data_IF_704773720990
#
_entry.id   IF_704773720990
#
_cell.length_a   1.000
_cell.length_b   1.000
_cell.length_c   1.000
_cell.angle_alpha   90.00
_cell.angle_beta   90.00
_cell.angle_gamma   90.00
#
_symmetry.space_group_name_H-M   'P 1'
#
loop_
_entity.id
_entity.type
_entity.pdbx_description
1 polymer ?
#
# COMPACT_ATOMS: atom_id res chain seq x y z
N UNK A 1 12.49 -47.81 41.35
CA UNK A 1 10.72 -47.19 40.50
C UNK A 1 11.49 -45.59 39.84
N UNK A 2 11.53 -46.02 38.62
CA UNK A 2 11.83 -44.72 37.84
C UNK A 2 10.63 -43.72 38.17
N UNK A 3 10.96 -42.56 37.56
CA UNK A 3 10.21 -41.20 37.41
C UNK A 3 11.12 -40.86 36.83
N UNK A 4 10.82 -40.53 35.24
CA UNK A 4 11.18 -39.84 34.09
C UNK A 4 10.79 -38.45 34.33
N UNK A 5 12.12 -37.69 34.22
CA UNK A 5 11.78 -36.07 34.04
C UNK A 5 12.07 -35.84 32.39
N UNK A 6 10.85 -35.86 31.83
CA UNK A 6 10.54 -35.73 30.11
C UNK A 6 11.03 -34.64 29.61
N UNK A 7 12.13 -34.39 28.80
CA UNK A 7 12.52 -32.89 28.29
C UNK A 7 11.67 -32.82 27.18
N UNK A 8 10.68 -31.64 27.58
CA UNK A 8 10.21 -31.08 26.50
C UNK A 8 10.66 -30.09 25.27
N UNK A 9 11.06 -31.21 24.30
CA UNK A 9 11.33 -30.08 23.41
C UNK A 9 10.05 -29.85 22.50
N UNK A 10 9.82 -28.41 23.02
CA UNK A 10 8.58 -27.29 22.29
C UNK A 10 9.05 -26.92 21.37
N UNK A 11 9.31 -27.50 19.67
CA UNK A 11 9.22 -27.61 18.79
C UNK A 11 9.05 -25.74 18.17
N UNK A 12 10.31 -25.17 17.80
CA UNK A 12 10.17 -23.93 17.82
C UNK A 12 9.09 -23.49 15.92
N UNK A 13 8.23 -23.09 16.04
CA UNK A 13 7.42 -22.70 15.14
C UNK A 13 7.76 -21.89 14.06
N UNK A 14 7.60 -22.23 12.92
CA UNK A 14 8.00 -21.83 11.86
C UNK A 14 8.68 -20.33 11.55
N UNK A 15 9.47 -19.73 11.14
CA UNK A 15 9.60 -17.78 11.20
C UNK A 15 8.39 -16.70 10.67
N UNK A 16 7.87 -16.73 11.72
CA UNK A 16 7.07 -15.38 11.10
C UNK A 16 7.51 -14.11 10.94
N UNK A 17 7.27 -14.06 9.81
CA UNK A 17 8.19 -12.34 8.99
C UNK A 17 7.42 -11.34 10.80
N UNK A 18 8.48 -10.65 11.23
CA UNK A 18 8.96 -9.96 12.42
C UNK A 18 10.24 -9.53 12.64
N UNK A 19 10.24 -8.00 13.48
CA UNK A 19 11.59 -7.86 13.76
C UNK A 19 11.94 -8.77 14.89
N UNK A 20 13.43 -9.09 14.48
CA UNK A 20 14.34 -9.63 15.36
C UNK A 20 15.78 -8.52 15.81
N UNK A 21 15.31 -9.29 17.42
CA UNK A 21 16.08 -8.56 18.18
C UNK A 21 17.63 -8.97 18.31
N UNK A 22 18.68 -8.27 17.56
CA UNK A 22 20.35 -8.80 17.32
C UNK A 22 21.24 -7.81 18.34
N UNK A 23 22.34 -8.38 18.24
CA UNK A 23 23.57 -7.93 18.93
C UNK A 23 23.91 -6.32 18.51
N UNK A 24 23.82 -5.92 17.54
CA UNK A 24 23.92 -4.78 16.79
C UNK A 24 22.34 -3.60 16.76
N UNK A 25 21.08 -4.16 16.92
CA UNK A 25 19.90 -3.23 17.26
C UNK A 25 18.99 -4.46 16.34
N UNK A 26 17.58 -3.75 16.07
CA UNK A 26 16.65 -3.80 15.79
C UNK A 26 16.43 -4.66 14.00
N UNK A 27 17.02 -5.76 13.35
CA UNK A 27 17.11 -6.27 11.88
C UNK A 27 15.41 -6.22 11.72
N UNK A 28 14.82 -6.20 10.83
CA UNK A 28 13.95 -6.49 10.07
C UNK A 28 14.21 -7.57 9.17
N UNK A 29 14.12 -9.06 9.63
CA UNK A 29 14.37 -9.66 9.12
C UNK A 29 12.87 -9.95 7.99
N UNK A 30 13.41 -9.43 6.79
CA UNK A 30 12.81 -9.68 5.55
C UNK A 30 12.42 -11.18 5.47
N UNK A 31 11.38 -11.76 4.91
CA UNK A 31 11.94 -13.27 4.81
C UNK A 31 12.27 -13.32 3.61
N UNK A 32 13.64 -13.40 3.49
CA UNK A 32 14.48 -13.82 2.31
C UNK A 32 14.03 -15.61 2.07
N UNK A 33 13.44 -15.62 1.10
CA UNK A 33 12.48 -17.05 1.13
C UNK A 33 11.61 -17.82 1.60
N UNK A 34 10.42 -17.57 2.46
CA UNK A 34 9.49 -18.33 2.21
C UNK A 34 8.51 -17.61 0.66
N UNK A 35 8.49 -18.68 -0.19
CA UNK A 35 7.45 -18.01 -1.30
C UNK A 35 6.10 -17.37 -1.30
N UNK A 36 6.24 -15.93 -0.88
CA UNK A 36 5.00 -15.22 -1.19
C UNK A 36 4.32 -16.20 -2.34
N UNK A 37 2.82 -16.12 -2.00
CA UNK A 37 2.04 -17.08 -2.82
C UNK A 37 2.34 -17.19 -4.00
N UNK A 38 3.10 -18.24 -4.62
CA UNK A 38 4.17 -18.04 -5.33
C UNK A 38 3.91 -17.21 -6.31
N UNK A 39 4.37 -16.01 -6.77
CA UNK A 39 4.06 -15.18 -8.31
C UNK A 39 5.11 -16.42 -8.78
N UNK A 40 4.82 -16.66 -9.78
CA UNK A 40 5.05 -17.66 -10.55
C UNK A 40 5.70 -16.90 -11.81
N UNK A 41 7.16 -17.26 -11.90
CA UNK A 41 8.24 -16.41 -13.22
C UNK A 41 7.20 -15.94 -14.40
N UNK A 42 6.58 -16.64 -14.74
CA UNK A 42 5.33 -16.18 -15.48
C UNK A 42 4.18 -15.24 -14.97
N UNK A 43 3.76 -14.99 -13.68
CA UNK A 43 3.09 -14.05 -13.21
C UNK A 43 3.62 -12.67 -13.46
N UNK A 44 4.93 -12.70 -13.07
CA UNK A 44 6.10 -11.68 -12.98
C UNK A 44 6.05 -11.17 -14.67
N UNK A 45 6.61 -12.32 -15.39
CA UNK A 45 6.59 -11.37 -16.62
C UNK A 45 4.61 -10.77 -17.29
N UNK A 46 4.34 -11.62 -17.00
CA UNK A 46 2.88 -11.04 -17.55
C UNK A 46 2.40 -9.92 -17.08
N UNK A 47 2.80 -9.55 -15.22
CA UNK A 47 3.07 -8.02 -15.25
C UNK A 47 3.61 -7.16 -15.79
N UNK A 48 4.79 -7.76 -16.23
CA UNK A 48 5.88 -6.37 -16.86
C UNK A 48 5.19 -6.67 -18.63
N UNK A 49 5.13 -7.87 -19.01
CA UNK A 49 4.65 -7.01 -20.17
C UNK A 49 3.25 -6.24 -20.59
N UNK A 50 2.36 -6.72 -19.64
CA UNK A 50 0.84 -5.65 -19.43
C UNK A 50 1.42 -4.20 -19.36
N UNK A 51 2.32 -3.80 -18.11
CA UNK A 51 2.83 -2.57 -17.67
C UNK A 51 3.38 -1.88 -19.22
N UNK A 52 4.61 -2.59 -19.76
CA UNK A 52 5.24 -2.57 -21.26
C UNK A 52 4.17 -1.98 -22.10
N UNK A 53 2.95 -2.65 -22.82
CA UNK A 53 2.59 -2.72 -23.75
C UNK A 53 0.96 -1.64 -23.58
N UNK A 54 0.71 -1.88 -22.09
CA UNK A 54 -0.93 -0.87 -21.67
C UNK A 54 -0.58 -0.17 -21.01
N UNK A 55 -0.09 -0.18 -19.86
CA UNK A 55 -0.06 1.12 -18.41
C UNK A 55 0.81 2.07 -19.08
N UNK A 56 2.01 1.51 -19.37
CA UNK A 56 3.30 2.98 -19.65
C UNK A 56 2.76 4.03 -20.66
N UNK A 57 2.21 3.36 -21.84
CA UNK A 57 1.89 3.93 -23.06
C UNK A 57 0.30 5.07 -22.29
N UNK A 58 -0.59 4.26 -21.67
CA UNK A 58 -1.79 4.99 -21.11
C UNK A 58 -1.58 6.11 -20.18
N UNK A 59 -0.72 5.61 -19.00
CA UNK A 59 -0.33 6.49 -17.59
C UNK A 59 -0.51 7.58 -17.81
N UNK A 60 -0.35 8.50 -19.13
CA UNK A 60 -0.12 9.87 -19.42
C UNK A 60 -1.99 10.89 -18.93
N UNK A 61 -2.78 10.02 -19.93
CA UNK A 61 -4.36 10.09 -20.20
C UNK A 61 -4.52 8.99 -19.20
N UNK A 62 -4.38 7.95 -18.44
CA UNK A 62 -4.97 7.63 -17.66
C UNK A 62 -5.15 8.48 -16.49
N UNK A 63 -3.93 8.98 -15.79
CA UNK A 63 -3.61 9.82 -14.85
C UNK A 63 -4.50 11.44 -14.83
N UNK A 64 -4.15 11.73 -15.77
CA UNK A 64 -4.55 13.05 -16.44
C UNK A 64 -6.76 12.77 -16.95
N UNK A 65 -7.47 11.70 -16.48
CA UNK A 65 -8.48 11.37 -16.47
C UNK A 65 -9.04 11.09 -14.96
N UNK A 66 -8.18 10.44 -14.55
CA UNK A 66 -8.21 10.24 -12.76
C UNK A 66 -8.20 11.71 -11.98
N UNK A 67 -7.47 12.56 -12.27
CA UNK A 67 -7.46 14.56 -11.62
C UNK A 67 -8.01 14.79 -12.11
N UNK A 68 -8.70 15.05 -13.23
CA UNK A 68 -10.19 15.25 -13.66
C UNK A 68 -11.07 14.90 -12.68
N UNK A 69 -11.54 13.68 -12.74
CA UNK A 69 -12.52 12.62 -11.97
C UNK A 69 -12.47 12.94 -10.39
N UNK A 70 -11.27 13.46 -9.68
CA UNK A 70 -11.35 13.04 -8.37
C UNK A 70 -10.74 14.60 -7.76
N UNK A 71 -11.18 15.63 -9.07
CA UNK A 71 -10.21 17.15 -9.08
C UNK A 71 -11.09 17.73 -7.84
N UNK A 72 -12.27 17.29 -7.29
CA UNK A 72 -13.17 17.83 -6.13
C UNK A 72 -12.31 17.49 -4.87
N UNK A 73 -12.26 16.21 -4.47
CA UNK A 73 -11.63 15.36 -3.83
C UNK A 73 -9.97 16.38 -3.34
N UNK A 74 -9.44 15.83 -4.30
CA UNK A 74 -7.50 15.85 -4.42
C UNK A 74 -7.80 18.20 -4.16
N UNK A 75 -8.61 18.23 -4.32
CA UNK A 75 -8.61 20.04 -3.87
C UNK A 75 -9.13 20.21 -2.57
N UNK A 76 -9.68 19.23 -2.19
CA UNK A 76 -10.52 19.46 -0.55
C UNK A 76 -9.14 18.66 0.05
N UNK A 77 -8.75 17.45 -0.04
CA UNK A 77 -7.10 16.80 0.70
C UNK A 77 -6.69 17.86 0.84
N UNK A 78 -5.79 18.88 -0.76
CA UNK A 78 -4.73 19.60 -0.78
C UNK A 78 -4.84 21.10 0.50
N UNK A 79 -6.26 21.64 0.83
CA UNK A 79 -6.78 22.38 1.37
C UNK A 79 -6.47 22.07 2.96
N UNK A 80 -6.86 21.10 3.24
CA UNK A 80 -6.44 20.47 4.51
C UNK A 80 -5.32 20.30 4.61
N UNK A 81 -4.42 19.69 3.93
CA UNK A 81 -2.88 19.30 4.35
C UNK A 81 -2.23 21.01 4.36
N UNK A 82 -2.59 21.77 3.72
CA UNK A 82 -1.90 23.40 3.65
C UNK A 82 -2.66 24.15 5.46
N UNK A 83 -3.90 23.24 5.70
CA UNK A 83 -4.35 24.12 7.10
C UNK A 83 -3.41 23.16 8.26
N UNK A 84 -3.41 21.77 8.23
CA UNK A 84 -2.84 21.23 9.16
C UNK A 84 -1.16 21.46 9.28
N UNK A 85 -0.43 21.75 8.01
CA UNK A 85 0.95 22.56 7.78
C UNK A 85 0.75 24.23 8.65
N UNK A 86 -0.29 24.60 8.40
CA UNK A 86 -0.32 26.23 9.15
C UNK A 86 -0.05 25.92 10.52
N UNK A 87 -1.00 25.00 10.92
CA UNK A 87 -1.53 24.45 12.89
C UNK A 87 0.04 24.11 13.28
N UNK A 88 0.87 23.63 12.29
CA UNK A 88 1.92 22.26 12.96
C UNK A 88 3.13 23.24 13.31
N UNK A 89 2.58 24.79 12.75
CA UNK A 89 4.23 25.11 12.75
C UNK A 89 5.54 24.54 11.68
N UNK A 90 6.78 25.63 11.43
CA UNK A 90 7.82 25.11 10.37
C UNK A 90 8.09 23.83 10.93
N UNK A 91 8.68 22.72 9.78
CA UNK A 91 9.84 21.08 10.52
C UNK A 91 10.50 21.93 11.28
N UNK A 92 9.80 20.84 12.82
CA UNK A 92 10.84 21.08 13.87
C UNK A 92 10.39 22.18 14.68
N UNK A 93 9.41 23.13 14.65
CA UNK A 93 8.72 24.12 15.73
C UNK A 93 8.28 23.59 16.68
N UNK A 94 7.92 22.19 16.63
CA UNK A 94 7.16 21.00 17.62
C UNK A 94 8.30 20.75 18.81
N UNK A 95 9.12 21.95 19.50
CA UNK A 95 9.50 22.43 20.77
C UNK A 95 8.72 21.73 21.80
N UNK A 96 9.29 20.61 22.59
CA UNK A 96 9.41 20.92 24.25
C UNK A 96 7.56 20.27 24.37
N UNK A 97 7.30 19.12 24.33
CA UNK A 97 5.79 19.09 25.17
C UNK A 97 5.05 17.58 24.39
N UNK A 98 5.24 16.96 23.27
CA UNK A 98 4.71 15.85 23.07
C UNK A 98 5.41 15.42 22.30
N UNK A 99 5.28 13.96 21.99
CA UNK A 99 6.07 12.86 21.86
C UNK A 99 6.83 12.45 20.64
N UNK A 100 5.98 13.19 19.44
CA UNK A 100 5.56 13.01 18.08
C UNK A 100 7.21 14.31 17.66
N UNK A 101 8.25 13.32 17.86
CA UNK A 101 9.68 14.41 16.74
C UNK A 101 9.64 14.22 15.58
N UNK A 102 9.47 15.03 14.68
CA UNK A 102 9.45 14.59 13.37
C UNK A 102 10.91 14.26 12.62
N UNK A 103 10.95 13.07 11.96
CA UNK A 103 11.69 12.90 11.14
C UNK A 103 12.97 13.70 11.06
N UNK A 104 14.68 13.08 11.27
CA UNK A 104 15.72 13.82 10.75
C UNK A 104 15.17 14.11 9.18
N UNK A 105 15.66 15.50 8.97
CA UNK A 105 15.58 15.93 7.50
C UNK A 105 15.74 15.49 6.28
N UNK A 106 16.74 14.43 6.59
CA UNK A 106 17.75 13.71 5.37
C UNK A 106 16.00 12.14 5.70
N UNK A 107 15.86 12.36 6.33
CA UNK A 107 14.97 10.62 6.30
C UNK A 107 13.64 11.18 5.67
N UNK A 108 13.39 12.32 5.83
CA UNK A 108 11.97 12.90 5.26
C UNK A 108 12.14 13.28 3.16
N UNK A 109 13.34 13.85 3.12
CA UNK A 109 14.42 14.34 1.81
C UNK A 109 13.85 12.47 1.08
N UNK A 110 14.37 11.00 1.79
CA UNK A 110 14.61 9.95 1.46
C UNK A 110 13.01 9.62 1.02
N UNK A 111 12.46 9.35 1.93
CA UNK A 111 10.86 9.38 1.75
C UNK A 111 10.18 10.15 0.84
N UNK A 112 10.42 11.18 0.62
CA UNK A 112 9.82 11.95 -0.78
C UNK A 112 10.40 11.81 -1.78
N UNK A 113 11.84 11.65 -1.76
CA UNK A 113 12.46 10.83 -3.21
C UNK A 113 12.02 9.46 -3.44
N UNK A 114 11.93 8.58 -2.63
CA UNK A 114 10.37 7.01 -3.33
C UNK A 114 9.28 7.49 -3.44
N UNK A 115 8.62 8.69 -2.57
CA UNK A 115 7.41 8.74 -3.62
C UNK A 115 7.24 9.40 -4.88
N UNK A 116 8.42 9.70 -4.76
CA UNK A 116 8.29 10.63 -6.11
C UNK A 116 8.69 9.51 -7.71
N UNK A 117 9.57 8.85 -6.80
CA UNK A 117 9.54 6.87 -8.02
C UNK A 117 8.48 6.23 -7.88
N UNK A 118 7.60 6.45 -6.85
CA UNK A 118 6.54 5.47 -6.80
C UNK A 118 5.20 6.23 -7.74
N UNK A 119 5.29 7.43 -7.74
CA UNK A 119 4.34 8.20 -9.19
C UNK A 119 4.63 7.94 -10.45
N UNK A 120 6.34 8.20 -10.73
CA UNK A 120 6.67 7.80 -11.86
C UNK A 120 6.57 6.01 -12.13
N UNK A 121 6.37 5.06 -11.27
CA UNK A 121 6.39 3.99 -11.63
C UNK A 121 4.92 3.50 -12.07
N UNK A 122 5.00 2.85 -13.12
CA UNK A 122 4.04 1.92 -14.25
C UNK A 122 3.75 0.67 -13.35
N UNK A 123 4.84 -0.10 -12.92
CA UNK A 123 3.88 -1.44 -12.35
C UNK A 123 3.58 -1.41 -11.14
N UNK A 124 2.48 -2.44 -11.11
CA UNK A 124 1.66 -2.46 -9.48
C UNK A 124 2.61 -3.29 -8.87
N UNK A 125 3.51 -3.99 -8.84
CA UNK A 125 4.46 -4.50 -7.89
C UNK A 125 5.83 -3.93 -7.77
N UNK A 126 6.02 -2.73 -8.33
CA UNK A 126 7.51 -1.86 -8.20
C UNK A 126 6.37 -0.74 -7.45
N UNK A 127 5.36 -0.06 -7.00
CA UNK A 127 4.84 0.56 -6.57
C UNK A 127 4.40 -0.05 -5.24
N UNK A 128 4.00 -1.10 -4.76
CA UNK A 128 3.83 -1.59 -3.69
C UNK A 128 5.37 -1.90 -3.02
N UNK A 129 6.04 -2.43 -3.78
CA UNK A 129 7.52 -2.37 -3.57
C UNK A 129 8.51 -1.08 -2.66
N UNK A 130 7.91 0.26 -3.70
CA UNK A 130 8.33 1.28 -3.48
C UNK A 130 7.44 2.40 -1.73
N UNK A 131 6.23 1.26 -2.12
CA UNK A 131 5.29 1.62 -0.64
C UNK A 131 5.73 0.98 0.56
N UNK A 132 6.21 -0.20 0.68
CA UNK A 132 6.84 -0.93 1.87
C UNK A 132 8.23 -0.47 1.94
N UNK A 133 8.95 0.21 1.09
CA UNK A 133 10.12 0.88 1.50
C UNK A 133 9.97 2.41 2.50
N UNK A 134 9.02 2.91 2.00
CA UNK A 134 8.61 4.29 2.44
C UNK A 134 7.80 3.57 3.85
N UNK A 135 7.02 2.42 3.77
CA UNK A 135 6.71 2.05 5.49
C UNK A 135 8.25 2.09 6.53
N UNK A 136 9.16 1.09 5.65
CA UNK A 136 10.33 1.07 6.31
C UNK A 136 11.52 2.37 7.03
N UNK A 137 11.21 3.29 6.36
CA UNK A 137 11.74 4.23 6.35
C UNK A 137 10.79 4.98 7.66
N UNK A 138 9.58 5.54 7.60
CA UNK A 138 9.01 5.53 8.69
C UNK A 138 9.09 4.80 10.25
N UNK A 139 9.40 3.66 9.57
CA UNK A 139 9.70 2.99 11.23
C UNK A 139 11.10 3.21 11.60
N UNK A 140 12.34 3.60 11.02
CA UNK A 140 13.48 3.81 10.93
C UNK A 140 13.26 5.30 11.52
N UNK A 141 12.51 6.24 11.32
CA UNK A 141 12.26 7.75 12.35
C UNK A 141 11.78 7.22 13.51
N UNK A 142 10.83 6.42 13.47
CA UNK A 142 10.49 5.74 15.01
C UNK A 142 11.52 5.00 16.25
N UNK A 143 11.87 4.58 15.28
CA UNK A 143 12.73 3.36 16.43
C UNK A 143 13.13 4.44 16.90
N UNK A 144 13.68 4.86 18.68
CA UNK A 144 14.16 5.75 19.27
C UNK A 144 15.24 5.01 20.32
N UNK A 145 15.86 4.82 20.09
CA UNK A 145 17.40 4.02 21.05
C UNK A 145 17.06 2.60 21.39
N UNK A 146 17.77 1.99 22.50
CA UNK A 146 17.83 0.46 22.52
C UNK A 146 16.64 -0.43 23.56
N UNK A 147 16.08 0.76 23.96
CA UNK A 147 15.16 0.04 25.25
C UNK A 147 13.28 0.39 25.00
N UNK A 148 12.81 0.31 23.95
CA UNK A 148 11.63 0.52 23.99
C UNK A 148 10.90 -1.09 23.59
N UNK A 149 9.75 -0.79 23.80
CA UNK A 149 8.18 -1.97 23.96
C UNK A 149 7.79 -1.59 21.78
N UNK A 150 7.93 -3.10 21.31
CA UNK A 150 7.44 -3.42 19.95
C UNK A 150 6.47 -1.71 19.21
N UNK A 151 7.03 -1.32 18.56
CA UNK A 151 6.40 -0.29 18.11
C UNK A 151 4.58 -0.50 17.41
N UNK A 152 4.08 -0.56 17.83
CA UNK A 152 2.85 -1.10 17.10
C UNK A 152 2.05 -0.26 16.16
N UNK A 153 0.95 -0.56 15.52
CA UNK A 153 0.17 0.51 14.94
C UNK A 153 0.00 1.63 14.90
N UNK A 154 -0.64 2.15 16.43
CA UNK A 154 -0.37 3.04 17.01
C UNK A 154 0.47 4.17 16.69
N UNK A 155 1.24 3.87 16.44
CA UNK A 155 2.49 4.98 16.76
C UNK A 155 3.21 4.67 14.85
N UNK A 156 2.73 4.19 13.98
CA UNK A 156 2.78 4.02 12.70
C UNK A 156 1.91 5.50 11.82
N UNK A 157 0.56 5.42 11.97
CA UNK A 157 -0.19 5.95 11.31
C UNK A 157 -0.52 7.20 11.32
N UNK A 158 -0.03 7.85 12.67
CA UNK A 158 0.39 9.36 13.17
C UNK A 158 1.75 9.82 12.04
N UNK A 159 3.22 8.78 12.73
CA UNK A 159 4.39 9.02 11.71
C UNK A 159 4.19 9.32 10.26
N UNK A 160 2.99 8.20 9.42
CA UNK A 160 3.44 8.17 8.33
C UNK A 160 2.18 9.43 7.50
N UNK A 161 1.31 9.93 8.32
CA UNK A 161 0.35 10.89 8.30
C UNK A 161 1.10 12.30 8.68
N UNK A 162 1.67 12.34 9.08
CA UNK A 162 3.18 13.47 9.42
C UNK A 162 4.05 13.69 8.38
N UNK A 163 4.51 12.53 7.50
CA UNK A 163 5.19 12.62 6.24
C UNK A 163 4.08 12.72 5.10
N UNK A 164 3.07 12.41 5.39
CA UNK A 164 2.26 12.65 3.85
C UNK A 164 1.53 14.12 4.05
N UNK A 165 1.61 14.63 5.23
CA UNK A 165 1.29 16.54 5.52
C UNK A 165 2.24 17.57 4.60
N UNK A 166 3.61 16.67 4.49
CA UNK A 166 4.82 17.55 4.78
C UNK A 166 4.91 16.93 3.02
N UNK A 167 4.63 16.14 2.67
CA UNK A 167 4.79 15.54 1.17
C UNK A 167 4.38 16.46 -0.12
N UNK A 168 4.99 17.28 -0.86
CA UNK A 168 4.67 18.05 -1.88
C UNK A 168 3.58 17.86 -3.08
N UNK A 169 3.60 16.37 -3.33
CA UNK A 169 2.73 15.48 -4.40
C UNK A 169 1.45 14.73 -3.44
N UNK A 170 1.08 15.22 -2.54
CA UNK A 170 -0.21 14.41 -1.73
C UNK A 170 -1.08 13.80 -2.88
N UNK A 171 -1.89 14.70 -3.82
CA UNK A 171 -2.61 14.09 -4.40
C UNK A 171 -2.14 13.22 -5.46
N UNK A 172 -0.94 13.05 -5.46
CA UNK A 172 -0.38 11.92 -6.53
C UNK A 172 -0.07 10.63 -5.73
N UNK A 173 0.02 10.88 -4.36
CA UNK A 173 -0.16 10.40 -3.28
C UNK A 173 -1.52 9.27 -3.36
N UNK A 174 -2.59 9.89 -3.31
CA UNK A 174 -3.40 9.55 -3.32
C UNK A 174 -4.49 8.18 -4.61
N UNK A 175 -4.23 9.23 -5.46
CA UNK A 175 -4.25 8.37 -6.99
C UNK A 175 -3.45 7.45 -7.21
N UNK A 176 -2.20 7.27 -6.51
CA UNK A 176 -1.32 6.21 -6.23
C UNK A 176 -1.95 4.81 -5.55
N UNK A 177 -2.39 5.24 -4.58
CA UNK A 177 -3.09 4.22 -3.53
C UNK A 177 -4.38 3.12 -3.93
N UNK A 178 -5.01 4.46 -4.86
CA UNK A 178 -6.05 4.20 -5.36
C UNK A 178 -5.84 3.05 -6.43
N UNK A 179 -5.06 3.83 -7.09
CA UNK A 179 -4.69 2.78 -8.10
C UNK A 179 -3.85 1.37 -8.08
N UNK A 180 -3.48 1.18 -6.80
CA UNK A 180 -2.83 0.00 -6.35
C UNK A 180 -4.11 -0.87 -5.42
N UNK A 181 -5.23 -0.18 -5.15
CA UNK A 181 -6.25 -0.73 -4.93
C UNK A 181 -6.79 -1.41 -5.22
N UNK A 182 -7.06 -0.50 -6.97
CA UNK A 182 -7.96 -1.42 -7.84
C UNK A 182 -7.31 -2.28 -8.72
N UNK A 183 -6.27 -2.07 -8.94
CA UNK A 183 -4.76 -3.09 -9.81
C UNK A 183 -4.58 -4.01 -9.23
N UNK A 184 -4.52 -3.89 -7.98
CA UNK A 184 -3.02 -5.01 -7.52
C UNK A 184 -4.06 -6.13 -7.19
N UNK A 185 -3.58 -7.31 -7.42
CA UNK A 185 -4.12 -8.81 -7.48
C UNK A 185 -4.68 -9.52 -6.07
N UNK A 186 -5.63 -9.67 -5.81
CA UNK A 186 -6.58 -10.16 -4.60
C UNK A 186 -5.36 -10.85 -3.45
N UNK A 187 -4.76 -11.83 -4.13
CA UNK A 187 -3.60 -12.86 -3.67
C UNK A 187 -2.56 -11.79 -3.11
N UNK A 188 -2.43 -10.79 -3.90
CA UNK A 188 -1.53 -9.96 -3.34
C UNK A 188 -1.75 -8.72 -2.53
N UNK A 189 -3.17 -8.92 -2.64
CA UNK A 189 -3.66 -7.64 -1.48
C UNK A 189 -3.65 -8.67 0.44
N UNK A 190 -3.88 -9.66 0.04
CA UNK A 190 -3.37 -10.54 1.41
C UNK A 190 -2.18 -10.15 2.61
N UNK A 191 -2.04 -10.17 3.28
CA UNK A 191 -0.68 -10.03 4.69
C UNK A 191 -0.39 -8.74 4.65
N UNK A 192 1.00 -8.73 4.45
CA UNK A 192 1.71 -6.80 4.93
C UNK A 192 1.19 -6.09 3.44
N UNK A 193 1.53 -6.45 2.64
CA UNK A 193 0.83 -5.18 1.74
C UNK A 193 -0.32 -4.53 1.59
N UNK A 194 -1.19 -5.51 1.56
CA UNK A 194 -2.49 -5.41 2.15
C UNK A 194 -2.59 -4.18 3.05
N UNK A 195 -2.26 -4.65 4.27
CA UNK A 195 -2.06 -4.01 5.82
C UNK A 195 -1.97 -2.48 5.14
N UNK A 196 -0.34 -2.45 4.83
CA UNK A 196 -0.05 -1.27 4.97
C UNK A 196 -0.94 0.06 3.57
N UNK A 197 -0.98 -0.60 2.39
CA UNK A 197 -1.92 -0.23 1.60
C UNK A 197 -3.43 0.41 2.51
N UNK A 198 -3.88 -0.29 3.34
CA UNK A 198 -5.02 -0.07 3.70
C UNK A 198 -4.93 1.17 5.04
N UNK A 199 -3.89 1.01 5.37
CA UNK A 199 -3.10 2.01 6.52
C UNK A 199 -2.76 3.33 5.58
N UNK A 200 -2.22 3.04 4.32
CA UNK A 200 -2.12 4.98 3.70
C UNK A 200 -3.13 5.00 3.08
N UNK A 201 -4.29 4.47 2.62
CA UNK A 201 -5.58 5.03 2.47
C UNK A 201 -6.17 5.82 3.76
N UNK A 202 -6.25 5.14 4.90
CA UNK A 202 -6.56 5.92 6.30
C UNK A 202 -6.05 6.74 6.65
N UNK A 203 -4.55 6.97 6.05
CA UNK A 203 -3.84 8.54 6.72
C UNK A 203 -4.34 9.95 5.74
N UNK A 204 -4.63 9.26 4.24
CA UNK A 204 -4.80 10.33 3.34
C UNK A 204 -6.63 10.50 3.75
N UNK A 205 -7.25 9.53 4.08
CA UNK A 205 -8.60 10.23 4.11
C UNK A 205 -8.96 10.64 5.59
N UNK A 206 -8.27 10.72 6.65
CA UNK A 206 -7.92 11.16 8.03
C UNK A 206 -7.32 12.68 7.32
N UNK A 207 -6.23 13.29 6.50
CA UNK A 207 -5.76 14.03 6.57
C UNK A 207 -7.07 15.11 5.86
N UNK A 208 -7.98 13.73 4.28
CA UNK A 208 -9.00 15.16 3.86
C UNK A 208 -9.94 15.74 4.69
N UNK A 209 -10.05 14.59 5.77
CA UNK A 209 -11.69 15.17 6.29
C UNK A 209 -11.72 15.77 8.28
N UNK A 210 -10.05 16.32 8.02
CA UNK A 210 -9.77 16.59 9.61
C UNK A 210 -10.77 17.97 10.22
N UNK A 211 -11.17 17.69 11.02
CA UNK A 211 -11.91 18.80 11.14
C UNK A 211 -11.11 19.71 12.58
N UNK A 212 -10.77 20.82 12.62
CA UNK A 212 -9.98 21.12 13.88
C UNK A 212 -11.10 21.43 15.17
N UNK A 213 -12.06 21.74 15.09
CA UNK A 213 -13.18 22.25 15.96
C UNK A 213 -13.83 20.65 16.71
N UNK A 214 -13.54 19.68 16.14
CA UNK A 214 -14.45 18.02 17.24
C UNK A 214 -13.73 17.94 18.43
N UNK A 215 -12.58 19.14 18.86
CA UNK A 215 -11.93 18.45 20.43
C UNK A 215 -11.57 17.22 20.95
N UNK A 216 -11.56 16.56 19.75
CA UNK A 216 -10.25 15.15 20.00
C UNK A 216 -10.27 14.53 18.32
N UNK A 217 -8.31 14.79 18.49
CA UNK A 217 -7.83 13.71 17.61
C UNK A 217 -8.36 12.78 16.75
N UNK A 218 -8.91 12.26 15.56
CA UNK A 218 -9.77 10.87 15.58
C UNK A 218 -8.98 9.35 16.20
N UNK A 219 -9.54 8.70 16.87
CA UNK A 219 -8.92 7.36 17.59
C UNK A 219 -8.95 6.31 16.62
N UNK A 220 -8.96 6.75 14.96
CA UNK A 220 -9.43 5.46 14.34
C UNK A 220 -9.75 5.97 13.12
N UNK A 221 -10.02 5.24 11.96
CA UNK A 221 -10.83 5.34 10.67
C UNK A 221 -12.27 5.65 10.56
N UNK A 222 -12.77 6.79 10.25
CA UNK A 222 -14.44 7.53 9.98
C UNK A 222 -15.20 6.30 9.72
N UNK A 223 -16.56 6.26 10.02
CA UNK A 223 -17.50 5.17 9.85
C UNK A 223 -17.34 5.11 8.14
N UNK A 224 -17.58 6.10 7.79
CA UNK A 224 -17.44 6.71 6.36
C UNK A 224 -15.78 5.89 5.40
N UNK A 225 -14.87 5.84 5.73
CA UNK A 225 -13.42 5.81 5.44
C UNK A 225 -14.20 4.11 5.75
N UNK A 226 -14.38 3.67 7.10
CA UNK A 226 -14.13 2.33 7.09
C UNK A 226 -15.25 1.42 5.95
N UNK A 227 -16.46 2.72 5.79
CA UNK A 227 -17.55 1.89 4.52
C UNK A 227 -16.95 1.81 3.20
N UNK A 228 -16.18 2.69 3.09
CA UNK A 228 -15.64 2.74 1.55
C UNK A 228 -14.41 1.47 1.45
N UNK A 229 -13.83 1.13 2.74
CA UNK A 229 -12.73 0.00 2.63
C UNK A 229 -13.50 -0.77 2.13
N UNK A 230 -15.00 -1.11 3.07
CA UNK A 230 -15.67 -2.81 3.12
C UNK A 230 -16.23 -2.86 1.93
N UNK A 231 -16.50 -1.11 0.88
CA UNK A 231 -17.01 -1.67 -0.20
C UNK A 231 -16.55 -2.10 -1.30
N UNK A 232 -14.89 -1.44 -1.31
CA UNK A 232 -13.84 -1.66 -1.65
C UNK A 232 -13.30 -3.58 -1.58
N UNK A 233 -13.48 -4.44 -0.57
CA UNK A 233 -12.48 -5.14 -0.26
C UNK A 233 -14.18 -6.74 -0.50
N UNK A 234 -15.08 -6.11 -0.58
CA UNK A 234 -16.39 -6.86 -1.46
C UNK A 234 -16.48 -6.65 -2.99
N UNK A 235 -16.20 -5.79 -3.57
CA UNK A 235 -15.73 -5.44 -5.14
C UNK A 235 -14.97 -6.77 -5.18
N UNK A 236 -13.40 -6.10 -4.57
CA UNK A 236 -12.48 -7.50 -4.92
C UNK A 236 -12.13 -9.02 -4.44
N UNK A 237 -13.46 -8.86 -3.12
CA UNK A 237 -13.37 -10.57 -2.93
C UNK A 237 -14.83 -10.93 -3.51
N UNK A 238 -15.46 -10.69 -3.94
CA UNK A 238 -16.64 -11.55 -4.36
C UNK A 238 -16.77 -12.82 -5.86
N UNK A 239 -15.62 -11.67 -6.26
CA UNK A 239 -15.29 -12.58 -7.76
C UNK A 239 -14.33 -13.74 -7.57
N UNK A 240 -14.63 -14.10 -6.45
CA UNK A 240 -13.71 -16.11 -5.73
C UNK A 240 -15.11 -17.19 -5.99
N UNK A 241 -16.32 -16.11 -5.37
CA UNK A 241 -17.17 -17.74 -5.22
C UNK A 241 -17.64 -18.00 -6.49
N UNK A 242 -17.19 -17.53 -7.55
CA UNK A 242 -17.63 -18.09 -9.13
C UNK A 242 -16.88 -19.67 -9.83
N UNK A 243 -15.67 -18.67 -9.32
CA UNK A 243 -14.33 -19.82 -9.97
C UNK A 243 -14.44 -21.17 -9.25
N UNK A 244 -15.01 -21.70 -8.02
CA UNK A 244 -15.26 -22.91 -7.53
C UNK A 244 -16.16 -23.63 -8.31
N UNK A 245 -16.53 -23.57 -9.66
CA UNK A 245 -17.84 -24.49 -10.35
C UNK A 245 -16.30 -25.71 -11.40
N UNK A 246 -16.63 -26.71 -11.28
CA UNK A 246 -16.23 -27.50 -12.28
C UNK A 246 -15.88 -26.76 -13.29
N UNK A 247 -14.77 -26.76 -13.98
CA UNK A 247 -14.40 -26.39 -15.53
C UNK A 247 -15.13 -27.27 -16.51
N UNK A 248 -15.87 -26.70 -16.77
CA UNK A 248 -16.14 -27.30 -17.79
C UNK A 248 -15.32 -26.41 -19.31
N UNK A 249 -14.52 -27.53 -19.49
CA UNK A 249 -14.02 -27.24 -21.03
C UNK A 249 -15.22 -27.01 -22.19
N UNK A 250 -15.04 -26.02 -22.07
CA UNK A 250 -15.42 -25.33 -23.77
C UNK A 250 -14.13 -25.11 -24.50
N UNK A 251 -14.31 -25.52 -25.37
CA UNK A 251 -13.19 -25.19 -26.54
C UNK A 251 -13.36 -24.16 -27.12
N UNK A 252 -11.77 -23.20 -27.14
CA UNK A 252 -11.75 -22.12 -27.29
C UNK A 252 -12.08 -21.50 -29.03
N UNK A 253 -13.18 -20.90 -29.40
CA UNK A 253 -13.37 -21.07 -30.86
C UNK A 253 -12.95 -19.31 -30.88
N UNK A 254 -11.84 -19.77 -32.06
CA UNK A 254 -11.47 -18.06 -32.42
C UNK A 254 -12.37 -17.11 -33.42
N UNK A 255 -12.76 -16.44 -32.87
CA UNK A 255 -13.74 -15.36 -33.55
C UNK A 255 -13.18 -14.80 -34.49
N UNK A 256 -12.18 -14.65 -35.24
CA UNK A 256 -11.64 -13.89 -36.41
C UNK A 256 -11.42 -14.94 -37.45
N UNK A 257 -11.48 -16.25 -37.61
CA UNK A 257 -11.55 -17.43 -38.12
C UNK A 257 -12.44 -17.36 -39.49
N UNK A 258 -13.65 -16.66 -39.31
CA UNK A 258 -14.43 -16.47 -39.87
C UNK A 258 -14.64 -15.51 -41.50
N UNK A 259 -13.04 -15.12 -41.72
CA UNK A 259 -13.46 -13.69 -42.36
C UNK A 259 -12.55 -13.80 -43.00
N UNK A 260 -12.27 -15.04 -44.14
CA UNK A 260 -11.60 -15.41 -45.27
C UNK A 260 -12.57 -16.59 -46.29
N UNK A 261 -12.79 -16.34 -47.32
CA UNK A 261 -13.37 -16.48 -48.35
C UNK A 261 -14.80 -16.29 -48.26
N UNK A 262 -15.20 -15.03 -49.05
CA UNK A 262 -16.85 -15.02 -49.96
C UNK A 262 -16.32 -13.83 -50.97
N UNK A 263 -15.38 -13.74 -51.67
CA UNK A 263 -14.98 -12.88 -53.14
C UNK A 263 -16.07 -13.86 -54.18
N UNK A 264 -17.10 -13.66 -54.24
CA UNK A 264 -17.94 -13.58 -55.35
C UNK A 264 -17.38 -14.30 -56.37
N UNK A 265 -18.15 -15.79 -57.23
CA UNK A 265 -18.00 -16.29 -58.31
C UNK A 265 -19.59 -15.90 -58.97
N UNK A 266 -19.63 -15.68 -60.05
CA UNK A 266 -20.93 -15.87 -61.26
C UNK A 266 -21.43 -14.28 -61.49
N UNK A 267 -21.64 -14.01 -62.46
CA UNK A 267 -21.61 -14.46 -63.80
C UNK A 267 -20.95 -13.25 -64.70
#
# INVERSE_FOLDING_TARGET
MSTHEGGQELGGDGGQPGWVCGERGWAWVSLAALPSPTSTPAGTAVEAALCRAVLAPLKPALWTRLRTLRAPELRQLRRRQIALRAGAGPPGAQGAGREGRSPAPALRSRIHARLAHLHAACAPRRKVSLLLAVCSDVYAGLARGENQEPLGADAFLPALTEELIWSPDIGETQLDVEFLMELLDPDQLRGEAGYYLTTWFGALYHIAHYQPDAGRAPQGLSSEARASLRQWHRRRTLHRQSHAGPQAELPFEEPWAAMTLQETSDD
#
